data_IF_849310633655
#
_entry.id   IF_849310633655
#
_cell.length_a   1.000
_cell.length_b   1.000
_cell.length_c   1.000
_cell.angle_alpha   90.00
_cell.angle_beta   90.00
_cell.angle_gamma   90.00
#
_symmetry.space_group_name_H-M   'P 1'
#
loop_
_entity.id
_entity.type
_entity.pdbx_description
1 polymer ?
#
# COMPACT_ATOMS: atom_id res chain seq x y z
N UNK A 1 -10.65 -6.69 -9.10
CA UNK A 1 -10.87 -8.02 -8.37
C UNK A 1 -10.97 -9.21 -9.68
N UNK A 2 -11.95 -8.94 -10.53
CA UNK A 2 -12.86 -9.97 -11.55
C UNK A 2 -11.37 -10.72 -12.35
N UNK A 3 -10.78 -9.75 -13.03
CA UNK A 3 -9.28 -10.80 -13.13
C UNK A 3 -8.25 -10.99 -12.53
N UNK A 4 -7.99 -10.85 -10.93
CA UNK A 4 -7.42 -11.85 -10.30
C UNK A 4 -8.11 -12.85 -10.03
N UNK A 5 -9.19 -13.32 -9.77
CA UNK A 5 -10.26 -14.21 -9.83
C UNK A 5 -10.12 -15.68 -10.63
N UNK A 6 -10.26 -14.17 -12.22
CA UNK A 6 -10.63 -15.69 -13.68
C UNK A 6 -8.87 -16.35 -13.68
N UNK A 7 -7.48 -15.44 -13.10
CA UNK A 7 -6.23 -15.94 -13.34
C UNK A 7 -6.15 -16.70 -12.81
N UNK A 8 -6.37 -16.40 -11.13
CA UNK A 8 -5.59 -17.51 -10.20
C UNK A 8 -7.07 -18.27 -8.79
N UNK A 9 -8.32 -17.58 -9.83
CA UNK A 9 -9.17 -18.36 -8.35
C UNK A 9 -9.60 -19.86 -8.29
N UNK A 10 -9.42 -20.33 -9.82
CA UNK A 10 -9.27 -22.07 -9.46
C UNK A 10 -8.22 -22.85 -9.48
N UNK A 11 -7.29 -22.03 -9.39
CA UNK A 11 -5.87 -22.91 -9.44
C UNK A 11 -5.16 -23.14 -7.77
N UNK A 12 -4.79 -24.64 -7.72
CA UNK A 12 -3.96 -24.50 -6.58
C UNK A 12 -2.08 -24.60 -6.75
N UNK A 13 -2.06 -23.09 -6.16
CA UNK A 13 -0.60 -22.75 -6.42
C UNK A 13 -0.29 -22.84 -4.48
N UNK A 14 0.81 -22.59 -4.76
CA UNK A 14 1.92 -22.36 -3.49
C UNK A 14 1.15 -21.62 -2.52
N UNK A 15 1.71 -21.23 -1.29
CA UNK A 15 1.32 -20.57 -0.51
C UNK A 15 2.51 -20.54 0.21
N UNK A 16 3.14 -19.02 0.61
CA UNK A 16 4.16 -18.87 0.72
C UNK A 16 3.59 -17.36 2.34
N UNK A 17 4.67 -17.59 3.44
CA UNK A 17 4.12 -16.43 4.33
C UNK A 17 5.38 -15.04 4.36
N UNK A 18 4.45 -14.38 4.35
CA UNK A 18 4.85 -12.93 3.66
C UNK A 18 6.06 -12.64 4.38
N UNK A 19 6.34 -12.86 5.50
CA UNK A 19 8.47 -12.97 5.65
C UNK A 19 8.95 -13.41 4.88
N UNK A 20 8.91 -14.25 4.21
CA UNK A 20 9.65 -15.09 3.24
C UNK A 20 9.24 -14.66 2.20
N UNK A 21 8.77 -13.67 1.84
CA UNK A 21 8.71 -12.73 0.27
C UNK A 21 8.74 -11.28 0.53
N UNK A 22 9.36 -10.89 1.84
CA UNK A 22 9.99 -9.42 2.41
C UNK A 22 11.56 -9.88 1.81
N UNK A 23 12.33 -8.52 1.30
CA UNK A 23 13.49 -8.34 0.74
C UNK A 23 14.78 -8.37 2.21
N UNK A 24 15.80 -9.54 2.10
CA UNK A 24 16.40 -10.24 2.98
C UNK A 24 17.16 -8.68 3.50
N UNK A 25 17.26 -9.06 4.80
CA UNK A 25 17.69 -8.37 6.21
C UNK A 25 16.46 -6.89 6.02
N UNK A 26 15.69 -7.37 5.89
CA UNK A 26 14.59 -6.11 6.33
C UNK A 26 13.44 -6.80 6.73
N UNK A 27 12.53 -6.50 7.80
CA UNK A 27 11.51 -6.83 8.46
C UNK A 27 10.41 -5.61 8.08
N UNK A 28 9.09 -6.36 8.96
CA UNK A 28 7.52 -5.54 8.64
C UNK A 28 8.22 -4.73 9.71
N UNK A 29 8.02 -3.36 9.80
CA UNK A 29 7.95 -2.61 10.67
C UNK A 29 6.90 -1.60 10.71
N UNK A 30 5.85 -1.12 11.77
CA UNK A 30 5.82 0.57 11.42
C UNK A 30 6.36 1.46 12.21
N UNK A 31 5.91 2.74 11.72
CA UNK A 31 6.33 4.17 11.94
C UNK A 31 6.29 4.74 13.33
N UNK A 32 6.36 6.12 12.53
CA UNK A 32 6.78 6.49 14.08
C UNK A 32 5.23 6.55 15.21
N UNK A 33 5.66 6.62 16.12
CA UNK A 33 4.67 6.43 17.49
C UNK A 33 4.17 7.63 17.78
N UNK A 34 4.83 8.73 17.65
CA UNK A 34 4.60 10.57 18.75
C UNK A 34 5.13 11.30 17.54
N UNK A 35 4.62 11.52 16.26
CA UNK A 35 5.60 12.55 15.24
C UNK A 35 5.30 13.78 15.38
N UNK A 36 4.76 14.55 16.86
CA UNK A 36 4.73 15.29 17.00
C UNK A 36 3.95 16.92 16.22
N UNK A 37 4.28 17.67 16.31
CA UNK A 37 3.44 19.16 15.88
C UNK A 37 3.70 19.12 14.20
N UNK A 38 2.22 18.95 13.66
CA UNK A 38 2.53 19.57 12.39
C UNK A 38 3.45 20.75 11.70
N UNK A 39 3.79 20.89 10.45
CA UNK A 39 4.35 21.73 10.02
C UNK A 39 5.79 22.60 10.29
N UNK A 40 6.02 21.55 11.67
CA UNK A 40 7.58 21.84 12.17
C UNK A 40 8.60 21.65 11.34
N UNK A 41 8.96 20.59 10.48
CA UNK A 41 9.96 20.38 9.81
C UNK A 41 9.92 19.78 7.98
N UNK A 42 10.74 19.25 7.84
CA UNK A 42 11.17 19.24 6.08
C UNK A 42 10.56 17.88 6.35
N UNK A 43 10.33 16.69 6.85
CA UNK A 43 9.96 15.79 6.50
C UNK A 43 8.38 15.19 7.07
N UNK A 44 8.25 14.57 5.42
CA UNK A 44 6.64 14.29 5.37
C UNK A 44 6.27 12.86 6.09
N UNK A 45 5.00 12.48 6.91
CA UNK A 45 5.30 11.51 7.50
C UNK A 45 3.26 10.99 6.98
N UNK A 46 3.45 9.90 6.35
CA UNK A 46 2.14 9.35 6.19
C UNK A 46 1.15 8.42 7.01
N UNK A 47 0.19 8.64 6.94
CA UNK A 47 -0.62 8.21 7.99
C UNK A 47 -2.22 7.26 7.51
N UNK A 48 -2.19 6.63 8.14
CA UNK A 48 -3.86 6.02 7.34
C UNK A 48 -4.76 6.87 6.22
N UNK A 49 -5.25 7.80 6.74
CA UNK A 49 -5.68 8.44 6.39
C UNK A 49 -5.24 9.06 5.25
N UNK A 50 -3.76 9.51 4.70
CA UNK A 50 -3.36 9.47 3.13
C UNK A 50 -3.27 8.58 2.20
N UNK A 51 -4.09 7.54 2.99
CA UNK A 51 -4.11 6.31 1.73
C UNK A 51 -6.04 6.13 1.82
N UNK A 52 -6.51 6.68 0.34
CA UNK A 52 -7.54 6.83 -0.09
C UNK A 52 -7.68 6.02 -1.56
N UNK A 53 -8.67 5.25 -1.20
CA UNK A 53 -9.39 4.37 -2.27
C UNK A 53 -7.67 3.67 -2.95
N UNK A 54 -7.26 3.17 -2.07
CA UNK A 54 -5.68 1.99 -2.25
C UNK A 54 -4.58 2.90 -2.81
N UNK A 55 -4.90 4.36 -2.70
CA UNK A 55 -3.89 5.27 -3.58
C UNK A 55 -3.44 6.27 -2.52
N UNK A 56 -2.12 6.41 -2.67
CA UNK A 56 -1.41 7.79 -1.54
C UNK A 56 -1.73 9.16 -2.08
N UNK A 57 -1.95 9.92 -1.41
CA UNK A 57 -2.38 11.64 -1.98
C UNK A 57 -1.18 12.27 -1.10
N UNK A 58 -0.85 13.24 -1.85
CA UNK A 58 0.22 14.28 -1.16
C UNK A 58 -0.89 15.52 -0.45
N UNK A 59 -2.11 15.83 -0.67
CA UNK A 59 -3.15 16.98 -0.61
C UNK A 59 -2.70 17.18 1.11
N UNK A 60 -2.54 15.86 1.91
CA UNK A 60 -2.56 15.95 3.56
C UNK A 60 -1.92 15.62 4.36
N UNK A 61 -0.64 15.43 3.42
CA UNK A 61 1.09 14.79 3.90
C UNK A 61 0.83 15.81 5.46
N UNK A 62 1.40 15.25 6.74
CA UNK A 62 2.26 15.89 7.68
C UNK A 62 3.35 16.04 7.85
N UNK A 63 4.14 17.37 7.89
CA UNK A 63 5.59 17.61 7.88
C UNK A 63 5.78 17.66 9.49
N UNK A 64 7.16 16.97 9.62
CA UNK A 64 7.72 17.24 10.93
C UNK A 64 9.52 17.27 11.08
N UNK A 65 9.49 17.33 11.95
CA UNK A 65 11.49 17.88 12.30
C UNK A 65 11.71 16.08 12.06
N UNK A 66 13.36 16.28 10.91
CA UNK A 66 13.34 15.17 10.22
C UNK A 66 13.94 14.56 11.80
N UNK A 67 14.44 14.96 12.69
CA UNK A 67 15.58 14.17 14.12
C UNK A 67 14.37 13.16 14.73
N UNK A 68 13.24 13.33 14.50
CA UNK A 68 11.90 12.40 14.79
C UNK A 68 12.21 11.11 13.97
N UNK A 69 12.31 11.35 12.50
CA UNK A 69 13.07 10.38 12.28
C UNK A 69 13.82 9.40 12.35
N UNK A 70 15.07 9.79 12.63
CA UNK A 70 16.01 9.50 13.02
C UNK A 70 16.39 7.76 13.77
N UNK A 71 15.33 7.75 14.89
CA UNK A 71 15.00 6.21 15.15
C UNK A 71 14.04 5.69 14.76
N UNK A 72 13.80 6.06 13.44
CA UNK A 72 12.71 5.44 12.92
C UNK A 72 13.17 5.10 11.00
N UNK A 73 14.28 4.88 10.97
CA UNK A 73 15.09 4.92 9.96
C UNK A 73 14.25 3.06 9.04
N UNK A 74 14.41 1.97 9.71
CA UNK A 74 13.52 1.01 9.07
C UNK A 74 12.15 1.21 8.53
N UNK A 75 11.53 2.28 8.88
CA UNK A 75 10.61 2.94 7.88
C UNK A 75 10.16 4.03 7.08
N UNK A 76 11.50 4.79 7.00
CA UNK A 76 12.01 5.65 5.92
C UNK A 76 12.05 5.04 4.48
N UNK A 77 11.11 5.52 3.71
CA UNK A 77 11.03 5.10 2.25
C UNK A 77 11.71 5.59 1.46
N UNK A 78 11.76 4.36 0.71
CA UNK A 78 12.98 4.18 -0.33
C UNK A 78 11.88 5.16 -1.86
N UNK A 79 10.75 5.05 -1.45
CA UNK A 79 9.93 4.88 -2.82
C UNK A 79 9.24 3.59 -3.58
N UNK A 80 9.43 2.70 -3.02
CA UNK A 80 9.47 1.40 -3.77
C UNK A 80 8.65 0.34 -2.06
N UNK A 81 8.19 0.81 -1.61
CA UNK A 81 6.98 -0.37 -0.63
C UNK A 81 5.89 -0.13 -1.20
N UNK A 82 4.95 -1.40 -0.39
CA UNK A 82 3.65 -1.71 -0.40
C UNK A 82 3.69 -1.07 1.22
N UNK A 83 2.31 0.07 1.60
CA UNK A 83 2.31 0.41 2.70
C UNK A 83 0.69 -0.69 2.95
N UNK A 84 0.80 -1.03 4.05
CA UNK A 84 -0.51 -1.62 5.06
C UNK A 84 -1.01 -1.10 5.61
N UNK A 85 -2.28 -0.91 6.34
CA UNK A 85 -3.28 -0.29 7.78
C UNK A 85 -2.67 -1.53 8.42
N UNK A 86 -2.40 -0.93 9.87
CA UNK A 86 -2.18 -2.13 10.99
C UNK A 86 -3.39 -1.36 11.94
N UNK A 87 -3.70 0.50 11.94
CA UNK A 87 -4.19 0.41 12.93
C UNK A 87 -5.20 1.79 12.94
N UNK A 88 -6.30 1.54 13.43
CA UNK A 88 -7.77 2.43 13.23
C UNK A 88 -8.59 1.60 11.98
N UNK A 89 -8.78 1.69 11.01
CA UNK A 89 -9.11 1.12 9.70
C UNK A 89 -7.61 -0.04 9.17
N UNK A 90 -8.03 -1.57 9.43
CA UNK A 90 -6.86 -2.34 9.21
C UNK A 90 -6.88 -3.01 7.73
N UNK A 91 -5.59 -3.02 7.03
CA UNK A 91 -5.41 -3.68 6.07
C UNK A 91 -6.06 -3.00 4.55
N UNK A 92 -5.71 -2.18 4.72
CA UNK A 92 -5.78 -1.08 3.11
C UNK A 92 -4.69 -0.84 2.85
N UNK A 93 -4.36 -1.21 1.63
CA UNK A 93 -2.58 -1.07 0.93
C UNK A 93 -2.71 0.00 -0.02
N UNK A 94 -1.30 0.61 -0.13
CA UNK A 94 -1.11 1.42 -1.36
C UNK A 94 0.80 0.81 -1.44
N UNK A 95 0.69 1.07 -2.74
CA UNK A 95 2.33 1.02 -3.04
C UNK A 95 2.68 2.89 -3.20
N UNK A 96 4.26 2.80 -2.67
CA UNK A 96 4.69 4.26 -2.80
C UNK A 96 5.39 4.15 -3.97
N UNK A 97 5.56 5.13 -4.68
CA UNK A 97 6.27 5.66 -5.39
C UNK A 97 7.57 6.90 -5.17
N UNK A 98 8.83 7.21 -6.08
CA UNK A 98 9.60 7.92 -6.04
C UNK A 98 9.30 9.62 -5.26
N UNK A 99 7.84 9.93 -5.21
CA UNK A 99 7.35 11.25 -4.95
C UNK A 99 7.20 11.27 -2.88
N UNK A 100 7.76 9.53 -2.58
CA UNK A 100 7.41 9.46 -1.10
C UNK A 100 8.65 8.98 -0.54
N UNK A 101 9.66 9.16 -1.43
CA UNK A 101 11.21 8.58 -0.74
C UNK A 101 11.31 10.23 -0.21
N UNK A 102 12.58 9.77 1.21
CA UNK A 102 12.41 10.41 1.68
C UNK A 102 11.85 10.83 3.16
N UNK A 103 9.95 10.43 2.95
CA UNK A 103 9.36 10.41 3.83
C UNK A 103 9.18 8.91 5.11
N UNK A 104 8.37 9.26 5.70
CA UNK A 104 8.40 8.37 6.70
C UNK A 104 6.49 8.13 7.14
N UNK A 105 6.87 6.68 8.08
CA UNK A 105 5.15 6.30 8.16
C UNK A 105 4.84 7.00 9.95
N UNK A 106 3.76 6.66 9.81
CA UNK A 106 3.22 6.72 11.58
C UNK A 106 3.25 5.24 11.81
N UNK A 107 3.16 5.11 13.05
CA UNK A 107 2.42 3.98 13.61
C UNK A 107 1.34 3.14 13.30
N UNK A 108 0.35 3.55 12.26
CA UNK A 108 -0.69 3.32 11.96
C UNK A 108 -0.44 2.20 10.72
N UNK A 109 1.17 2.57 9.97
CA UNK A 109 0.92 1.52 8.63
C UNK A 109 2.37 0.97 8.91
N UNK A 110 2.50 -0.15 8.53
CA UNK A 110 3.71 -0.94 8.29
C UNK A 110 3.83 -1.02 7.07
N UNK A 111 5.29 -1.13 6.75
CA UNK A 111 6.29 -0.78 5.58
C UNK A 111 6.61 -2.15 5.22
N UNK A 112 6.31 -2.76 4.05
CA UNK A 112 6.59 -4.01 3.19
C UNK A 112 7.70 -3.40 2.02
N UNK A 113 8.95 -4.35 2.42
CA UNK A 113 10.01 -4.04 1.41
C UNK A 113 9.43 -5.53 0.73
N UNK A 114 9.42 -6.10 -0.36
CA UNK A 114 8.98 -7.01 -0.95
C UNK A 114 10.26 -7.06 -1.96
N UNK A 115 10.71 -8.70 -1.86
CA UNK A 115 11.67 -9.16 -3.42
C UNK A 115 11.02 -9.32 -4.36
N UNK A 116 11.30 -9.03 -5.26
CA UNK A 116 10.86 -8.45 -6.48
C UNK A 116 11.38 -9.96 -7.26
N UNK A 117 12.25 -10.73 -7.06
CA UNK A 117 12.41 -12.01 -7.24
C UNK A 117 11.47 -12.93 -6.97
N UNK A 118 10.65 -12.48 -6.04
CA UNK A 118 9.77 -13.55 -5.14
C UNK A 118 8.47 -13.30 -5.46
N UNK A 119 8.10 -12.06 -5.47
CA UNK A 119 6.59 -11.44 -5.93
C UNK A 119 6.94 -10.11 -6.42
N UNK A 120 5.69 -10.30 -7.65
CA UNK A 120 5.42 -8.63 -7.75
C UNK A 120 4.44 -7.99 -7.20
N UNK A 121 5.18 -6.76 -6.76
CA UNK A 121 4.36 -5.33 -5.74
C UNK A 121 2.88 -5.39 -6.37
N UNK A 122 2.56 -4.72 -7.70
CA UNK A 122 1.21 -4.98 -8.20
C UNK A 122 0.32 -6.43 -8.02
N UNK A 123 0.77 -7.65 -8.12
CA UNK A 123 0.12 -8.97 -7.70
C UNK A 123 -0.10 -8.69 -6.06
N UNK A 124 1.07 -8.69 -5.15
CA UNK A 124 0.98 -8.67 -4.02
C UNK A 124 -0.04 -7.43 -3.55
N UNK A 125 -0.46 -6.03 -4.09
CA UNK A 125 -0.92 -5.26 -3.33
C UNK A 125 -2.76 -6.12 -3.80
N UNK A 126 -2.83 -6.45 -5.10
CA UNK A 126 -3.62 -7.48 -5.13
C UNK A 126 -4.46 -8.12 -4.67
N UNK A 127 -2.97 -9.04 -4.22
CA UNK A 127 -3.81 -10.09 -3.41
C UNK A 127 -4.71 -9.73 -2.09
N UNK A 128 -3.73 -8.83 -1.11
CA UNK A 128 -4.07 -8.34 -0.14
C UNK A 128 -5.35 -7.85 -0.11
N UNK A 129 -6.12 -7.14 -1.26
CA UNK A 129 -7.52 -6.87 -1.58
C UNK A 129 -8.54 -7.92 -2.03
N UNK A 130 -8.32 -9.31 -1.72
CA UNK A 130 -8.72 -10.44 -2.03
C UNK A 130 -9.59 -10.76 -0.50
N UNK A 131 -10.99 -11.53 -1.23
CA UNK A 131 -11.31 -11.58 -0.15
C UNK A 131 -11.16 -12.30 1.15
N UNK A 132 -10.50 -13.36 0.52
CA UNK A 132 -9.33 -14.27 1.38
C UNK A 132 -8.44 -13.54 2.60
N UNK A 133 -7.41 -12.66 1.99
CA UNK A 133 -6.61 -12.33 2.59
C UNK A 133 -7.11 -11.07 3.28
N UNK A 134 -8.29 -10.12 2.90
CA UNK A 134 -8.93 -9.33 4.19
C UNK A 134 -9.96 -9.90 5.16
N UNK A 135 -10.43 -11.44 5.14
CA UNK A 135 -10.74 -12.13 5.75
C UNK A 135 -9.47 -12.43 6.56
N UNK A 136 -8.40 -13.17 6.60
CA UNK A 136 -7.60 -13.69 7.48
C UNK A 136 -6.94 -11.97 8.44
N UNK A 137 -7.16 -10.88 8.01
CA UNK A 137 -6.46 -9.55 8.60
C UNK A 137 -7.98 -9.38 9.34
N UNK A 138 -9.38 -9.17 9.28
CA UNK A 138 -9.98 -9.04 9.89
C UNK A 138 -10.56 -9.95 11.34
N UNK A 139 -9.88 -11.40 10.61
CA UNK A 139 -10.09 -12.16 12.00
C UNK A 139 -8.69 -12.24 12.95
N UNK A 140 -7.66 -11.97 12.48
CA UNK A 140 -6.46 -11.35 13.41
C UNK A 140 -6.25 -9.79 13.86
N UNK A 141 -7.29 -9.15 13.76
CA UNK A 141 -7.59 -7.52 13.99
C UNK A 141 -8.67 -7.68 15.36
N UNK A 142 -7.63 -7.01 16.27
CA UNK A 142 -7.99 -7.01 17.92
C UNK A 142 -8.68 -5.76 18.35
N UNK A 143 -9.53 -4.82 18.80
CA UNK A 143 -9.74 -3.93 19.89
C UNK A 143 -10.98 -3.59 19.44
N UNK A 144 -11.33 -3.10 20.48
CA UNK A 144 -13.07 -2.23 20.46
C UNK A 144 -13.22 -1.03 19.76
N UNK A 145 -12.59 -0.13 20.33
CA UNK A 145 -12.64 1.48 20.34
C UNK A 145 -11.25 0.80 19.05
N UNK A 146 -10.35 1.09 19.25
CA UNK A 146 -9.07 1.07 18.32
C UNK A 146 -9.10 -0.16 17.51
N UNK A 147 -9.24 -0.71 16.32
CA UNK A 147 -8.84 -2.00 15.88
C UNK A 147 -7.28 -1.71 15.88
N UNK A 148 -6.67 -2.44 15.95
CA UNK A 148 -5.28 -3.28 15.33
C UNK A 148 -4.92 -4.99 14.93
N UNK A 149 -3.96 -5.00 13.82
CA UNK A 149 -3.79 -6.26 13.90
C UNK A 149 -1.59 -5.80 14.37
N UNK A 150 -1.71 -7.18 14.64
CA UNK A 150 -0.26 -7.33 15.27
C UNK A 150 0.78 -7.34 13.65
N UNK A 151 2.00 -7.10 13.96
CA UNK A 151 2.95 -7.70 12.52
C UNK A 151 3.28 -8.80 12.77
N UNK A 152 3.30 -9.34 13.86
CA UNK A 152 4.01 -11.01 14.09
C UNK A 152 2.54 -11.85 13.00
N UNK A 153 1.35 -11.38 13.17
CA UNK A 153 0.26 -11.77 12.57
C UNK A 153 0.28 -11.97 10.92
N UNK A 154 0.38 -10.40 10.29
CA UNK A 154 0.86 -9.98 9.33
C UNK A 154 2.02 -10.85 8.39
N UNK A 155 3.43 -11.19 9.26
CA UNK A 155 4.49 -11.77 9.03
C UNK A 155 3.85 -13.25 8.45
N UNK A 156 3.06 -13.94 9.31
CA UNK A 156 3.06 -15.65 8.99
C UNK A 156 1.30 -15.27 8.07
N UNK A 157 1.04 -14.17 7.87
CA UNK A 157 -0.37 -14.76 6.86
C UNK A 157 0.38 -14.92 5.50
N UNK A 158 -0.34 -16.30 5.55
CA UNK A 158 -0.10 -16.69 3.63
C UNK A 158 -0.74 -16.23 2.38
N UNK A 159 0.37 -16.00 1.81
CA UNK A 159 0.27 -15.59 0.36
C UNK A 159 0.13 -16.35 -0.69
N UNK A 160 -0.96 -16.73 -1.49
CA UNK A 160 -0.82 -17.32 -2.46
C UNK A 160 0.75 -16.98 -3.42
N UNK A 161 1.48 -18.23 -4.04
CA UNK A 161 2.20 -17.42 -4.94
C UNK A 161 2.64 -18.42 -6.11
N UNK A 162 1.36 -18.02 -6.91
CA UNK A 162 1.66 -18.45 -8.67
C UNK A 162 2.68 -18.16 -9.01
N UNK A 163 3.53 -18.43 -10.12
CA UNK A 163 4.94 -18.46 -11.18
C UNK A 163 4.92 -17.13 -11.16
N UNK A 164 5.83 -16.53 -11.33
CA UNK A 164 6.45 -14.76 -10.87
C UNK A 164 5.84 -14.49 -12.32
N UNK A 165 6.12 -15.22 -13.65
CA UNK A 165 5.80 -14.76 -15.18
C UNK A 165 4.19 -14.50 -14.98
N UNK A 166 3.22 -15.27 -14.60
CA UNK A 166 1.82 -15.15 -14.45
C UNK A 166 1.49 -13.74 -13.77
N UNK A 167 2.14 -13.81 -12.24
CA UNK A 167 2.20 -12.46 -11.50
C UNK A 167 2.19 -11.17 -12.36
N UNK A 168 3.89 -10.98 -13.48
CA UNK A 168 3.96 -10.07 -14.10
C UNK A 168 2.66 -9.66 -15.48
N UNK A 169 2.07 -11.07 -15.42
CA UNK A 169 1.24 -10.99 -16.48
C UNK A 169 -0.06 -10.37 -16.12
N UNK A 170 -0.27 -10.59 -15.01
CA UNK A 170 -1.59 -9.61 -14.23
C UNK A 170 -0.84 -7.84 -14.04
N UNK A 171 0.55 -7.67 -13.36
CA UNK A 171 0.56 -6.42 -13.04
C UNK A 171 1.00 -5.63 -14.67
N UNK A 172 0.71 -6.36 -15.87
CA UNK A 172 0.91 -5.60 -16.81
C UNK A 172 -0.52 -5.06 -17.21
N UNK A 173 -1.84 -6.14 -16.92
CA UNK A 173 -3.02 -5.55 -17.09
C UNK A 173 -3.65 -4.69 -16.59
N UNK A 174 -3.22 -4.69 -14.68
CA UNK A 174 -3.70 -3.76 -14.20
C UNK A 174 -2.82 -2.79 -14.76
N UNK A 175 -1.84 -2.37 -14.64
CA UNK A 175 -1.20 -1.05 -15.50
C UNK A 175 -1.75 -0.54 -16.17
N UNK A 176 -2.23 -1.35 -17.56
CA UNK A 176 -2.84 -0.83 -18.64
C UNK A 176 -4.18 -0.29 -18.30
N UNK A 177 -4.56 -0.96 -17.39
CA UNK A 177 -6.35 -0.73 -17.10
C UNK A 177 -6.57 0.92 -16.37
N UNK A 178 -4.87 1.24 -15.55
CA UNK A 178 -4.81 2.13 -14.88
C UNK A 178 -4.70 3.40 -15.96
N UNK A 179 -3.72 3.42 -16.94
CA UNK A 179 -3.42 4.07 -17.90
C UNK A 179 -4.93 4.44 -18.60
N UNK A 180 -5.62 3.73 -19.04
CA UNK A 180 -7.00 3.46 -19.60
C UNK A 180 -8.10 4.65 -18.45
N UNK A 181 -7.70 4.44 -17.21
CA UNK A 181 -9.01 5.11 -16.41
C UNK A 181 -8.35 6.29 -16.49
N UNK A 182 -6.82 6.90 -16.33
CA UNK A 182 -6.12 7.86 -16.35
C UNK A 182 -6.83 8.96 -17.33
N UNK A 183 -6.66 7.87 -18.34
CA UNK A 183 -6.99 8.98 -20.19
C UNK A 183 -8.36 9.14 -19.85
N UNK A 184 -9.66 8.60 -19.08
CA UNK A 184 -10.89 8.54 -19.37
C UNK A 184 -11.31 9.76 -18.14
N UNK A 185 -10.41 9.90 -17.40
CA UNK A 185 -10.97 11.13 -16.55
C UNK A 185 -9.97 12.81 -17.02
N UNK A 186 -9.07 12.03 -17.88
CA UNK A 186 -8.38 14.05 -18.18
C UNK A 186 -9.42 14.01 -19.47
N UNK A 187 -10.20 12.97 -20.23
CA UNK A 187 -11.03 13.42 -21.26
C UNK A 187 -12.43 14.14 -20.45
N UNK A 188 -12.80 13.76 -18.90
CA UNK A 188 -13.83 13.90 -19.07
C UNK A 188 -13.46 15.41 -18.00
N UNK A 189 -12.71 15.71 -17.71
CA UNK A 189 -12.00 17.34 -16.95
C UNK A 189 -11.90 17.88 -18.23
N UNK A 190 -11.39 18.05 -19.31
CA UNK A 190 -11.46 18.55 -20.24
C UNK A 190 -12.65 18.67 -21.19
N UNK A 191 -13.43 18.10 -21.13
CA UNK A 191 -14.96 18.06 -21.56
C UNK A 191 -15.52 19.34 -20.82
N UNK A 192 -15.38 19.23 -19.22
CA UNK A 192 -16.00 19.98 -18.64
C UNK A 192 -15.46 21.31 -18.58
N UNK A 193 -14.15 21.60 -19.24
CA UNK A 193 -13.88 22.66 -18.85
C UNK A 193 -14.54 23.47 -20.37
N UNK A 194 -14.17 22.53 -21.03
CA UNK A 194 -14.85 23.20 -22.54
C UNK A 194 -16.11 23.61 -22.63
N UNK A 195 -17.31 22.88 -21.75
CA UNK A 195 -18.58 23.19 -21.78
C UNK A 195 -18.57 24.71 -20.83
N UNK A 196 -18.04 24.90 -19.98
CA UNK A 196 -17.73 26.08 -19.32
C UNK A 196 -17.65 27.18 -19.87
N UNK A 197 -16.67 26.97 -20.45
CA UNK A 197 -15.98 28.11 -21.95
C UNK A 197 -16.98 28.36 -22.52
N UNK A 198 -18.00 27.80 -23.25
CA UNK A 198 -19.19 27.89 -24.34
C UNK A 198 -20.12 28.47 -23.58
N UNK A 199 -20.09 28.43 -22.06
CA UNK A 199 -21.31 29.45 -21.36
C UNK A 199 -21.26 30.48 -21.17
N UNK A 200 -20.27 31.14 -21.06
CA UNK A 200 -19.74 32.52 -20.80
C UNK A 200 -19.90 33.35 -22.84
#
# INVERSE_FOLDING_TARGET
KARFVEMFGDKNYHYESLINLILDGTSLSYGIVQPGNDGTGDMGVLRPVDIVDGKLTMSSIKYIDRSIGEGFKKTELDGDELLITVRGTTGITALTDGRFAGMNVTRGIAVIRYNRKKINPLYLNAYFNTDESQRYIQEHTRGATLQQINLSDLRIQRIMLPPLSLQNQFAAFVAEVDKSKLFAELFAQNACILAENRSK
#
